data_IF_292928953073
#
_entry.id   IF_292928953073
#
_cell.length_a   1.000
_cell.length_b   1.000
_cell.length_c   1.000
_cell.angle_alpha   90.00
_cell.angle_beta   90.00
_cell.angle_gamma   90.00
#
_symmetry.space_group_name_H-M   'P 1'
#
loop_
_entity.id
_entity.type
_entity.pdbx_description
1 polymer ?
#
# COMPACT_ATOMS: atom_id res chain seq x y z
N UNK A 1 12.01 10.03 -10.60
CA UNK A 1 11.70 10.40 -12.20
C UNK A 1 10.66 11.01 -13.03
N UNK A 2 11.07 11.72 -14.35
CA UNK A 2 10.74 12.66 -14.68
C UNK A 2 9.41 11.97 -15.54
N UNK A 3 9.34 10.44 -16.08
CA UNK A 3 8.24 10.22 -16.57
C UNK A 3 7.08 9.10 -15.90
N UNK A 4 6.27 9.24 -15.95
CA UNK A 4 5.00 8.26 -15.58
C UNK A 4 4.33 8.11 -16.38
N UNK A 5 3.59 6.94 -16.10
CA UNK A 5 2.53 6.61 -17.03
C UNK A 5 1.24 6.56 -16.71
N UNK A 6 1.19 6.60 -15.20
CA UNK A 6 -0.06 7.08 -14.43
C UNK A 6 -0.99 8.03 -14.46
N UNK A 7 -0.37 9.48 -14.39
CA UNK A 7 -1.12 10.36 -14.72
C UNK A 7 -2.00 10.04 -16.34
N UNK A 8 -0.82 9.84 -17.12
CA UNK A 8 -1.33 9.53 -19.00
C UNK A 8 -2.59 8.91 -18.83
N UNK A 9 -2.84 7.90 -18.41
CA UNK A 9 -3.90 6.61 -17.87
C UNK A 9 -4.90 7.05 -17.58
N UNK A 10 -4.45 7.98 -15.98
CA UNK A 10 -5.48 8.51 -15.26
C UNK A 10 -6.18 9.65 -16.20
N UNK A 11 -5.76 10.21 -17.19
CA UNK A 11 -6.24 11.69 -17.23
C UNK A 11 -7.32 11.06 -18.23
N UNK A 12 -7.05 10.11 -18.95
CA UNK A 12 -7.89 9.40 -20.41
C UNK A 12 -9.41 8.29 -19.59
N UNK A 13 -10.61 8.41 -19.47
CA UNK A 13 -11.53 8.15 -19.46
C UNK A 13 -11.81 6.48 -19.82
N UNK A 14 -11.01 6.52 -20.85
CA UNK A 14 -11.40 5.04 -21.70
C UNK A 14 -10.34 4.28 -21.46
N UNK A 15 -9.23 4.88 -21.61
CA UNK A 15 -7.88 3.90 -20.84
C UNK A 15 -7.98 3.50 -19.51
N UNK A 16 -8.68 4.54 -18.38
CA UNK A 16 -9.02 4.30 -16.68
C UNK A 16 -10.38 2.99 -17.04
N UNK A 17 -10.80 3.20 -17.14
CA UNK A 17 -12.09 2.09 -17.66
C UNK A 17 -11.55 0.84 -18.05
N UNK A 18 -10.36 0.59 -18.85
CA UNK A 18 -9.93 -0.37 -19.08
C UNK A 18 -8.42 -0.97 -18.32
N UNK A 19 -8.01 0.43 -18.12
CA UNK A 19 -6.96 -0.76 -17.05
C UNK A 19 -7.23 -0.51 -15.80
N UNK A 20 -8.13 0.05 -15.10
CA UNK A 20 -8.57 -0.26 -13.59
C UNK A 20 -8.95 -1.43 -13.33
N UNK A 21 -9.55 -2.53 -13.97
CA UNK A 21 -9.72 -4.07 -13.70
C UNK A 21 -9.02 -4.56 -13.56
N UNK A 22 -7.74 -4.48 -14.81
CA UNK A 22 -6.48 -5.14 -14.57
C UNK A 22 -5.66 -4.94 -13.57
N UNK A 23 -5.22 -4.09 -12.85
CA UNK A 23 -5.00 -3.14 -11.85
C UNK A 23 -5.45 -3.92 -10.53
N UNK A 24 -6.71 -3.73 -10.55
CA UNK A 24 -7.24 -4.28 -9.20
C UNK A 24 -7.13 -5.36 -8.90
N UNK A 25 -7.29 -6.61 -10.27
CA UNK A 25 -6.87 -7.70 -10.04
C UNK A 25 -5.94 -7.93 -9.76
N UNK A 26 -4.99 -7.81 -10.47
CA UNK A 26 -3.41 -7.86 -9.84
C UNK A 26 -3.03 -7.43 -8.51
N UNK A 27 -3.65 -5.93 -7.68
CA UNK A 27 -3.37 -6.20 -6.54
C UNK A 27 -4.00 -6.79 -5.44
N UNK A 28 -4.87 -7.53 -5.88
CA UNK A 28 -5.60 -8.95 -5.32
C UNK A 28 -4.36 -10.27 -5.28
N UNK A 29 -4.63 -10.08 -6.53
CA UNK A 29 -3.41 -11.54 -6.54
C UNK A 29 -2.31 -10.96 -5.85
N UNK A 30 -1.10 -10.18 -5.65
CA UNK A 30 -0.10 -9.47 -5.06
C UNK A 30 -0.14 -9.94 -3.69
N UNK A 31 -1.02 -10.25 -2.87
CA UNK A 31 -1.05 -11.17 -1.36
C UNK A 31 -1.12 -10.08 -0.18
N UNK A 32 -0.20 -9.15 -0.24
CA UNK A 32 0.45 -8.55 0.66
C UNK A 32 -0.88 -8.11 1.44
N UNK A 33 -2.36 -7.70 1.23
CA UNK A 33 -3.10 -7.49 1.91
C UNK A 33 -3.65 -8.62 2.50
N UNK A 34 -3.44 -9.49 2.27
CA UNK A 34 -3.82 -10.72 3.32
C UNK A 34 -2.95 -10.87 4.54
N UNK A 35 -1.59 -10.10 4.02
CA UNK A 35 -0.94 -10.34 5.44
C UNK A 35 -1.47 -8.59 6.33
N UNK A 36 -2.44 -8.25 5.91
CA UNK A 36 -2.49 -6.84 6.25
C UNK A 36 -1.28 -5.54 5.92
N UNK A 37 -0.66 -5.33 5.33
CA UNK A 37 0.17 -4.50 4.69
C UNK A 37 -0.39 -3.43 3.63
N UNK A 38 0.07 -2.50 3.64
CA UNK A 38 -0.34 -1.39 2.45
C UNK A 38 0.55 -1.41 1.30
N UNK A 39 0.76 -1.22 0.41
CA UNK A 39 1.33 -0.83 -0.87
C UNK A 39 2.17 -0.22 -0.28
N UNK A 40 2.49 0.84 0.44
CA UNK A 40 3.77 1.70 0.74
C UNK A 40 4.12 1.27 1.71
N UNK A 41 4.40 0.11 2.16
CA UNK A 41 4.87 -0.54 3.13
C UNK A 41 5.46 -1.91 2.32
N UNK A 42 5.36 -1.70 1.29
CA UNK A 42 6.67 -2.80 0.22
C UNK A 42 7.81 -2.13 -0.29
N UNK A 43 7.82 -0.41 -0.32
CA UNK A 43 8.61 0.24 -1.13
C UNK A 43 10.12 0.37 -0.02
N UNK A 44 10.91 -0.03 -1.07
CA UNK A 44 12.53 -0.37 -0.49
C UNK A 44 12.78 1.27 0.52
N UNK A 45 13.11 0.84 1.60
CA UNK A 45 13.56 1.84 2.85
C UNK A 45 15.01 2.63 2.15
N UNK A 46 15.79 1.50 2.23
CA UNK A 46 16.90 1.91 2.40
C UNK A 46 17.80 3.09 0.79
N UNK A 47 16.90 3.43 0.55
CA UNK A 47 17.05 5.06 -0.22
C UNK A 47 16.65 6.38 0.99
N UNK A 48 18.00 7.04 0.79
CA UNK A 48 17.92 8.96 0.92
C UNK A 48 16.17 9.27 0.73
N UNK A 49 15.49 8.72 -0.08
CA UNK A 49 14.52 9.75 -0.16
C UNK A 49 13.20 9.05 0.56
N UNK A 50 13.31 7.64 0.25
CA UNK A 50 12.67 6.79 1.74
C UNK A 50 13.09 7.25 2.67
N UNK A 51 13.68 7.08 3.54
CA UNK A 51 13.98 7.84 4.22
C UNK A 51 14.01 8.77 4.92
N UNK A 52 13.81 10.24 3.83
CA UNK A 52 13.30 11.36 4.16
C UNK A 52 12.30 11.44 4.43
N UNK A 53 11.30 10.80 3.69
CA UNK A 53 9.60 10.68 3.75
C UNK A 53 9.39 10.26 4.90
N UNK A 54 10.28 8.95 5.60
CA UNK A 54 9.73 8.27 6.78
C UNK A 54 9.88 9.59 7.69
N UNK A 55 11.20 9.95 7.97
CA UNK A 55 10.89 11.13 8.85
C UNK A 55 10.24 12.26 9.07
N UNK A 56 9.41 12.33 8.24
CA UNK A 56 8.23 13.30 7.73
C UNK A 56 7.02 12.79 8.50
N UNK A 57 6.80 11.62 8.61
CA UNK A 57 5.63 10.85 8.90
C UNK A 57 5.55 11.13 9.99
N UNK A 58 3.76 11.45 10.80
CA UNK A 58 3.71 11.64 11.85
C UNK A 58 3.92 10.45 12.87
N UNK A 59 4.32 10.52 14.20
CA UNK A 59 4.43 9.65 14.93
C UNK A 59 3.14 8.40 14.75
N UNK A 60 2.08 9.03 14.82
CA UNK A 60 1.18 7.38 14.78
C UNK A 60 0.93 6.53 13.53
N UNK A 61 1.07 7.05 12.25
CA UNK A 61 1.47 6.49 11.70
C UNK A 61 2.47 5.79 11.21
N UNK A 62 3.84 6.30 11.97
CA UNK A 62 4.71 5.37 11.90
C UNK A 62 4.99 4.40 12.79
N UNK A 63 4.19 4.57 13.87
CA UNK A 63 3.76 3.17 14.61
C UNK A 63 3.22 2.13 14.02
N UNK A 64 1.70 2.58 13.76
CA UNK A 64 1.08 1.70 13.28
C UNK A 64 1.74 1.05 11.22
N UNK A 65 2.77 1.37 10.75
CA UNK A 65 3.33 0.75 9.48
C UNK A 65 4.20 -0.13 10.27
N UNK A 66 5.04 0.54 11.56
CA UNK A 66 5.90 -0.63 12.39
C UNK A 66 4.71 -2.00 12.51
N UNK A 67 3.88 -1.97 13.20
CA UNK A 67 3.30 -2.44 13.84
C UNK A 67 2.21 -3.70 12.60
N UNK A 68 2.05 -2.96 11.70
CA UNK A 68 1.80 -4.27 10.26
C UNK A 68 2.72 -4.86 9.38
N UNK A 69 4.12 -4.10 9.61
CA UNK A 69 5.50 -4.84 9.63
C UNK A 69 5.49 -6.03 10.23
N UNK A 70 5.80 -5.89 11.49
CA UNK A 70 6.08 -6.71 12.36
C UNK A 70 4.90 -8.09 12.47
N UNK A 71 3.66 -7.84 12.41
CA UNK A 71 2.73 -8.81 11.85
C UNK A 71 2.49 -9.24 10.57
N UNK A 72 3.35 -8.88 9.11
CA UNK A 72 3.13 -9.70 8.58
C UNK A 72 4.63 -10.59 8.34
N UNK A 73 5.77 -10.33 8.89
CA UNK A 73 6.85 -10.68 9.18
C UNK A 73 6.02 -12.15 10.42
N UNK A 74 5.67 -11.91 11.39
CA UNK A 74 5.10 -13.11 12.15
C UNK A 74 3.68 -13.80 10.91
N UNK A 75 3.30 -13.39 10.65
CA UNK A 75 2.22 -14.25 9.54
C UNK A 75 3.63 -15.29 8.27
N UNK A 76 4.70 -14.44 7.81
CA UNK A 76 5.67 -15.00 6.88
C UNK A 76 6.17 -16.70 7.85
N UNK A 77 6.69 -15.78 9.37
CA UNK A 77 7.66 -17.24 9.82
C UNK A 77 6.61 -18.18 9.86
N UNK A 78 5.11 -17.99 10.74
CA UNK A 78 3.91 -18.76 10.92
C UNK A 78 3.46 -19.51 9.38
N UNK A 79 3.71 -19.25 8.47
CA UNK A 79 3.43 -19.44 7.02
C UNK A 79 1.97 -19.48 6.96
N UNK A 80 1.28 -18.74 7.87
CA UNK A 80 -0.40 -18.24 7.93
C UNK A 80 -0.29 -17.16 7.38
N UNK A 81 -1.79 -17.01 6.70
CA UNK A 81 -2.23 -15.82 6.25
C UNK A 81 -3.35 -15.16 7.63
N UNK A 82 -3.45 -14.00 7.87
CA UNK A 82 -4.38 -13.38 8.84
C UNK A 82 -6.04 -14.10 8.45
N UNK A 83 -6.78 -13.82 9.48
CA UNK A 83 -8.10 -13.98 9.56
C UNK A 83 -8.94 -12.80 8.04
N UNK A 84 -10.10 -12.96 6.98
CA UNK A 84 -10.49 -12.06 6.45
C UNK A 84 -10.69 -11.17 7.27
N UNK A 85 -11.22 -10.89 7.94
CA UNK A 85 -11.31 -9.45 8.53
C UNK A 85 -10.72 -8.84 8.82
N UNK A 86 -9.37 -9.27 8.82
CA UNK A 86 -8.01 -8.34 9.20
C UNK A 86 -7.54 -7.75 7.81
N UNK A 87 -8.18 -8.37 6.96
CA UNK A 87 -7.20 -8.01 5.57
C UNK A 87 -7.23 -6.79 4.89
N UNK A 88 -5.92 -5.86 4.69
CA UNK A 88 -6.26 -4.87 4.50
C UNK A 88 -7.40 -4.14 3.22
N UNK A 89 -8.19 -3.69 3.21
CA UNK A 89 -9.39 -3.37 2.41
C UNK A 89 -9.30 -1.56 1.92
N UNK A 90 -8.91 -1.75 0.66
CA UNK A 90 -9.40 -0.58 -0.44
C UNK A 90 -10.19 0.70 0.30
N UNK A 91 -11.20 0.68 1.27
CA UNK A 91 -11.61 1.37 1.97
C UNK A 91 -10.60 2.42 2.85
N UNK A 92 -9.70 1.31 3.46
CA UNK A 92 -9.15 1.73 4.89
C UNK A 92 -7.92 2.94 4.26
N UNK A 93 -7.64 2.01 3.17
CA UNK A 93 -6.23 2.64 1.89
C UNK A 93 -7.04 4.19 1.40
N UNK A 94 -7.53 4.48 1.21
CA UNK A 94 -8.58 5.65 0.52
C UNK A 94 -8.66 6.92 1.94
N UNK A 95 -9.19 6.19 2.96
CA UNK A 95 -9.86 7.09 4.17
C UNK A 95 -8.40 7.50 5.22
N UNK A 96 -7.56 7.83 4.68
CA UNK A 96 -6.17 7.92 5.15
C UNK A 96 -5.56 8.76 4.30
N UNK A 97 -5.75 8.52 3.16
CA UNK A 97 -5.05 9.42 2.23
C UNK A 97 -5.22 10.89 1.88
N UNK A 98 -6.95 11.14 2.50
CA UNK A 98 -7.71 12.45 2.89
C UNK A 98 -7.97 12.80 3.97
N UNK A 99 -6.80 12.67 5.37
CA UNK A 99 -7.27 13.04 6.11
C UNK A 99 -7.22 14.70 6.55
N UNK A 100 -7.18 15.46 7.47
CA UNK A 100 -7.39 17.12 7.40
C UNK A 100 -5.68 17.30 7.48
N UNK A 101 -5.87 17.65 6.50
CA UNK A 101 -4.78 19.09 6.17
C UNK A 101 -4.25 19.43 7.50
#
# INVERSE_FOLDING_TARGET
>A
MKYSLAPFIIRRPWLYKIFKPAASWYINAAGYRQMGLRYDDLLEEENDVAQKALKRLNNRESYERIYRIRRAVQCSYQHKLLPKEQWTTTAQVRKKKHGPR
#
